data_IF_488649404103
#
_entry.id   IF_488649404103
#
_cell.length_a   1.000
_cell.length_b   1.000
_cell.length_c   1.000
_cell.angle_alpha   90.00
_cell.angle_beta   90.00
_cell.angle_gamma   90.00
#
_symmetry.space_group_name_H-M   'P 1'
#
loop_
_entity.id
_entity.type
_entity.pdbx_description
1 polymer ?
#
# COMPACT_ATOMS: atom_id res chain seq x y z
N UNK A 1 26.02 20.19 3.50
CA UNK A 1 26.15 21.10 1.94
C UNK A 1 24.65 21.93 1.84
N UNK A 2 24.40 22.89 1.12
CA UNK A 2 23.11 23.42 1.26
C UNK A 2 22.84 23.15 -0.35
N UNK A 3 20.96 23.34 -0.54
CA UNK A 3 20.18 23.11 -1.42
C UNK A 3 21.13 23.82 -3.17
N UNK A 4 21.55 24.98 -2.76
CA UNK A 4 21.68 25.93 -3.58
C UNK A 4 22.81 24.90 -4.65
N UNK A 5 23.81 24.78 -3.33
CA UNK A 5 25.17 24.19 -4.22
C UNK A 5 24.89 23.40 -4.41
N UNK A 6 24.00 22.48 -4.28
CA UNK A 6 23.70 20.90 -5.14
C UNK A 6 23.16 21.34 -6.00
N UNK A 7 22.08 22.24 -6.04
CA UNK A 7 21.89 22.55 -7.45
C UNK A 7 23.01 23.29 -8.55
N UNK A 8 23.88 23.71 -7.85
CA UNK A 8 25.08 24.08 -9.35
C UNK A 8 26.10 23.28 -9.17
N UNK A 9 25.72 22.38 -8.80
CA UNK A 9 27.09 21.19 -9.04
C UNK A 9 26.20 19.91 -10.25
N UNK A 10 24.23 20.38 -9.98
CA UNK A 10 23.32 19.55 -11.02
C UNK A 10 23.57 20.71 -12.30
N UNK A 11 23.86 21.80 -12.47
CA UNK A 11 23.59 22.64 -13.07
C UNK A 11 25.10 22.35 -14.24
N UNK A 12 26.63 22.14 -13.03
CA UNK A 12 27.74 22.27 -14.37
C UNK A 12 27.98 20.81 -15.13
N UNK A 13 27.24 19.61 -14.03
CA UNK A 13 27.13 18.64 -14.85
C UNK A 13 26.13 18.25 -15.97
N UNK A 14 25.44 19.28 -15.89
CA UNK A 14 24.32 19.34 -17.10
C UNK A 14 24.56 19.78 -18.05
N UNK A 15 25.60 21.06 -18.08
CA UNK A 15 26.50 22.14 -19.41
C UNK A 15 27.38 21.01 -19.79
N UNK A 16 28.27 20.38 -19.22
CA UNK A 16 28.94 19.22 -19.68
C UNK A 16 28.59 18.37 -20.47
N UNK A 17 27.01 17.89 -20.40
CA UNK A 17 26.51 16.93 -21.00
C UNK A 17 25.50 17.25 -22.28
N UNK A 18 25.37 19.21 -22.48
CA UNK A 18 24.47 19.71 -23.49
C UNK A 18 25.18 18.99 -25.16
N UNK A 19 24.20 17.68 -25.85
CA UNK A 19 24.37 18.03 -27.05
C UNK A 19 23.97 19.48 -27.85
N UNK A 20 25.01 20.27 -28.36
CA UNK A 20 24.95 21.09 -29.28
C UNK A 20 23.97 20.93 -30.61
N UNK A 21 23.90 19.30 -30.86
CA UNK A 21 23.54 19.23 -32.41
C UNK A 21 21.84 18.84 -31.98
N UNK A 22 21.87 18.27 -30.97
CA UNK A 22 20.40 17.36 -30.55
C UNK A 22 19.64 19.22 -30.23
N UNK A 23 20.47 20.10 -30.00
CA UNK A 23 19.99 21.47 -29.21
C UNK A 23 19.59 22.19 -30.97
N UNK A 24 20.51 22.06 -31.41
CA UNK A 24 20.10 22.95 -32.94
C UNK A 24 19.16 22.45 -33.79
N UNK A 25 18.45 21.42 -33.69
CA UNK A 25 17.82 21.02 -34.39
C UNK A 25 16.05 21.23 -33.62
N UNK A 26 16.27 21.75 -32.61
CA UNK A 26 14.92 21.96 -31.59
C UNK A 26 14.28 23.10 -32.35
N UNK A 27 13.45 23.33 -32.41
CA UNK A 27 11.99 24.25 -33.36
C UNK A 27 12.10 24.98 -32.21
N UNK A 28 12.11 25.54 -30.46
CA UNK A 28 12.43 26.59 -29.60
C UNK A 28 13.63 25.73 -28.48
N UNK A 29 14.65 26.25 -28.83
CA UNK A 29 16.05 26.11 -28.06
C UNK A 29 16.07 26.60 -26.62
N UNK A 30 15.39 27.79 -26.25
CA UNK A 30 15.38 28.41 -25.57
C UNK A 30 14.70 27.36 -24.23
N UNK A 31 13.08 27.25 -24.56
CA UNK A 31 12.45 26.08 -23.62
C UNK A 31 13.08 24.65 -24.03
N UNK A 32 14.06 24.29 -25.08
CA UNK A 32 14.83 22.94 -24.89
C UNK A 32 15.77 23.35 -23.52
N UNK A 33 16.33 24.21 -23.64
CA UNK A 33 17.38 24.44 -22.72
C UNK A 33 16.77 24.72 -21.23
N UNK A 34 16.51 25.02 -21.29
CA UNK A 34 15.19 25.43 -19.86
C UNK A 34 15.05 24.51 -19.09
N UNK A 35 14.07 23.39 -20.18
CA UNK A 35 13.22 21.92 -19.87
C UNK A 35 14.54 20.73 -19.40
N UNK A 36 16.08 21.15 -20.05
CA UNK A 36 17.37 20.52 -20.07
C UNK A 36 17.48 20.66 -18.92
N UNK A 37 18.22 21.86 -18.53
CA UNK A 37 18.51 22.26 -17.15
C UNK A 37 18.21 22.02 -15.91
N UNK A 38 16.37 22.50 -15.57
CA UNK A 38 15.48 22.61 -15.08
C UNK A 38 15.61 21.08 -14.33
N UNK A 39 15.50 19.49 -15.37
CA UNK A 39 15.52 18.37 -15.04
C UNK A 39 16.27 17.71 -14.21
N UNK A 40 17.74 18.44 -14.65
CA UNK A 40 19.00 17.64 -13.70
C UNK A 40 19.33 18.47 -12.59
N UNK A 41 18.94 19.94 -12.54
CA UNK A 41 19.25 20.40 -11.39
C UNK A 41 18.09 20.31 -10.17
N UNK A 42 16.50 20.07 -10.77
CA UNK A 42 15.77 19.78 -9.71
C UNK A 42 16.11 18.14 -9.31
N UNK A 43 16.60 17.34 -9.93
CA UNK A 43 17.32 15.83 -10.01
C UNK A 43 18.56 15.45 -9.04
N UNK A 44 19.23 16.69 -9.15
CA UNK A 44 20.35 16.58 -8.21
C UNK A 44 20.16 17.27 -7.01
N UNK A 45 19.11 18.07 -6.75
CA UNK A 45 18.81 18.36 -5.71
C UNK A 45 17.73 17.47 -4.52
N UNK A 46 16.81 16.93 -5.24
CA UNK A 46 15.93 15.83 -4.57
C UNK A 46 17.08 14.80 -3.95
N UNK A 47 18.16 14.62 -4.76
CA UNK A 47 18.71 13.08 -4.33
C UNK A 47 19.61 13.77 -2.90
N UNK A 48 19.93 14.92 -3.27
CA UNK A 48 21.07 15.17 -2.11
C UNK A 48 20.12 15.54 -0.77
N UNK A 49 19.19 15.85 -1.02
CA UNK A 49 17.68 15.83 0.41
C UNK A 49 17.71 14.56 0.53
N UNK A 50 17.43 13.48 -0.11
CA UNK A 50 17.21 12.09 -0.21
C UNK A 50 18.55 11.41 1.17
N UNK A 51 19.99 11.61 0.30
CA UNK A 51 20.44 11.07 1.05
C UNK A 51 21.17 11.74 2.56
N UNK A 52 20.37 12.82 2.48
CA UNK A 52 20.95 13.97 3.90
C UNK A 52 19.58 14.14 4.62
N UNK A 53 18.33 13.73 4.59
CA UNK A 53 17.49 13.53 5.25
C UNK A 53 17.47 13.14 6.95
N UNK A 54 18.17 11.73 7.14
CA UNK A 54 18.38 11.51 8.29
C UNK A 54 19.60 10.74 8.32
N UNK A 55 19.83 10.06 9.29
CA UNK A 55 21.08 9.69 10.19
C UNK A 55 21.18 8.42 9.60
N UNK A 56 20.69 7.31 9.05
CA UNK A 56 20.69 6.17 8.37
C UNK A 56 19.89 6.50 6.86
N UNK A 57 21.52 6.23 6.19
CA UNK A 57 21.33 6.11 5.06
C UNK A 57 20.34 5.34 3.84
N UNK A 58 19.09 5.78 3.05
CA UNK A 58 18.36 4.75 2.77
C UNK A 58 18.51 4.42 1.04
N UNK A 59 19.11 3.22 0.49
CA UNK A 59 18.80 3.82 -0.95
C UNK A 59 17.23 3.60 -1.57
N UNK A 60 17.94 4.30 -2.66
CA UNK A 60 17.05 5.65 -3.81
C UNK A 60 15.55 4.48 -4.21
N UNK A 61 16.37 3.11 -4.46
CA UNK A 61 14.91 2.52 -4.68
C UNK A 61 13.99 2.14 -3.90
N UNK A 62 14.42 2.20 -2.70
CA UNK A 62 13.80 1.80 -1.79
C UNK A 62 12.69 2.96 -1.17
N UNK A 63 13.51 4.37 -1.32
CA UNK A 63 12.78 5.46 -0.88
C UNK A 63 11.44 5.84 -2.21
N UNK A 64 11.84 5.55 -3.59
CA UNK A 64 10.88 5.63 -4.31
C UNK A 64 9.98 4.18 -4.86
N UNK A 65 9.99 3.30 -3.86
CA UNK A 65 8.72 2.27 -3.22
C UNK A 65 8.28 3.16 -1.84
N UNK A 66 8.62 3.60 -1.23
CA UNK A 66 8.00 4.34 0.09
C UNK A 66 7.37 5.70 -0.35
N UNK A 67 7.28 6.55 -1.74
CA UNK A 67 7.28 7.35 -2.36
C UNK A 67 5.97 6.87 -3.26
N UNK A 68 5.88 5.79 -4.09
CA UNK A 68 5.10 5.00 -4.61
C UNK A 68 3.60 4.79 -3.71
N UNK A 69 3.72 4.52 -2.27
CA UNK A 69 3.24 3.54 -1.49
C UNK A 69 2.22 4.91 -0.66
N UNK A 70 2.50 6.50 -0.90
CA UNK A 70 2.19 7.62 -0.83
C UNK A 70 2.41 8.17 1.37
N UNK A 71 2.99 7.12 1.66
CA UNK A 71 3.51 7.09 3.33
C UNK A 71 2.25 5.80 3.88
N UNK A 72 1.09 5.44 2.74
CA UNK A 72 0.60 4.33 3.52
C UNK A 72 1.34 2.96 4.01
N UNK A 73 1.13 2.49 5.45
CA UNK A 73 2.22 1.04 4.63
C UNK A 73 0.87 0.24 4.65
N UNK A 74 0.81 0.26 3.13
CA UNK A 74 0.11 -1.10 2.90
C UNK A 74 0.17 -2.61 3.59
N UNK A 75 1.99 -2.77 3.58
CA UNK A 75 2.14 -4.38 4.10
C UNK A 75 1.65 -4.35 5.59
N UNK A 76 1.72 -3.22 6.37
CA UNK A 76 0.69 -3.42 7.70
C UNK A 76 -0.70 -3.35 7.41
N UNK A 77 -1.59 -2.58 6.45
CA UNK A 77 -2.94 -3.07 6.65
C UNK A 77 -3.40 -4.22 5.85
N UNK A 78 -2.23 -4.56 5.01
CA UNK A 78 -2.54 -5.85 4.33
C UNK A 78 -2.09 -7.07 5.31
N UNK A 79 -1.02 -6.71 6.38
CA UNK A 79 -0.82 -7.92 7.55
C UNK A 79 -2.21 -7.77 8.25
N UNK A 80 -2.84 -6.58 9.00
CA UNK A 80 -3.65 -6.92 9.78
C UNK A 80 -5.14 -7.89 9.07
N UNK A 81 -5.43 -7.23 7.77
CA UNK A 81 -6.40 -7.79 7.16
C UNK A 81 -5.89 -9.02 7.23
N UNK A 82 -5.09 -9.60 6.34
CA UNK A 82 -4.81 -10.89 6.14
C UNK A 82 -4.79 -12.13 7.33
N UNK A 83 -4.40 -11.35 8.57
CA UNK A 83 -4.34 -11.79 10.04
C UNK A 83 -6.01 -12.38 10.28
N UNK A 84 -6.99 -11.32 10.00
CA UNK A 84 -8.35 -11.55 10.63
C UNK A 84 -9.18 -12.07 9.79
N UNK A 85 -8.97 -12.24 8.28
CA UNK A 85 -9.62 -12.56 6.85
C UNK A 85 -9.04 -14.01 6.34
N UNK A 86 -8.25 -13.96 6.03
CA UNK A 86 -7.36 -15.09 5.16
C UNK A 86 -6.90 -16.00 6.23
N UNK A 87 -7.32 -16.74 6.69
CA UNK A 87 -6.93 -18.11 7.74
C UNK A 87 -5.02 -18.77 7.24
N UNK A 88 -4.39 -18.06 8.16
CA UNK A 88 -2.69 -18.73 7.91
C UNK A 88 -2.54 -19.84 6.82
N UNK A 89 -2.57 -20.50 6.04
CA UNK A 89 -2.48 -20.95 5.03
C UNK A 89 -1.40 -20.45 3.65
N UNK A 90 -1.47 -18.85 3.86
CA UNK A 90 -0.81 -18.00 3.42
C UNK A 90 0.66 -17.60 4.09
N UNK A 91 1.22 -18.82 4.61
CA UNK A 91 2.31 -18.60 5.41
C UNK A 91 3.31 -17.29 4.62
N UNK A 92 3.59 -16.49 5.37
CA UNK A 92 4.69 -15.26 4.66
C UNK A 92 5.79 -16.28 5.61
N UNK A 93 5.97 -17.20 5.36
CA UNK A 93 7.13 -17.88 5.94
C UNK A 93 8.47 -18.07 5.31
N UNK A 94 9.01 -16.72 5.50
CA UNK A 94 10.51 -16.92 5.11
C UNK A 94 10.58 -16.98 6.63
N UNK A 95 11.85 -18.08 7.55
CA UNK A 95 12.45 -18.45 8.24
C UNK A 95 12.38 -17.44 9.21
N UNK A 96 12.80 -16.16 8.73
CA UNK A 96 14.03 -15.18 9.31
C UNK A 96 13.45 -13.73 9.94
N UNK A 97 11.61 -13.72 9.91
CA UNK A 97 10.94 -12.92 10.45
C UNK A 97 11.10 -13.17 12.35
N UNK A 98 12.09 -12.78 13.01
CA UNK A 98 12.25 -13.44 14.54
C UNK A 98 11.23 -12.63 15.29
N UNK A 99 10.21 -11.30 14.78
CA UNK A 99 9.80 -10.93 15.71
C UNK A 99 8.23 -11.43 15.59
N UNK A 100 7.66 -12.40 14.85
CA UNK A 100 6.92 -13.38 15.22
C UNK A 100 7.02 -15.22 16.28
N UNK A 101 8.17 -15.10 16.68
CA UNK A 101 8.11 -16.09 17.38
C UNK A 101 8.14 -15.85 18.88
N UNK A 102 7.64 -14.55 19.09
CA UNK A 102 7.30 -13.92 20.73
C UNK A 102 6.00 -14.81 20.99
N UNK A 103 5.53 -15.53 22.37
CA UNK A 103 4.54 -16.61 22.75
C UNK A 103 3.73 -15.24 23.30
N UNK A 104 2.45 -14.83 22.55
CA UNK A 104 1.80 -13.79 22.85
C UNK A 104 0.69 -14.00 24.54
N UNK A 105 1.27 -13.65 25.13
CA UNK A 105 1.18 -13.20 26.49
C UNK A 105 -0.21 -12.69 26.86
N UNK A 106 -0.70 -11.53 25.77
CA UNK A 106 -1.63 -10.80 26.17
C UNK A 106 -3.01 -11.03 26.41
N UNK A 107 -3.71 -10.55 27.24
CA UNK A 107 -5.18 -10.91 27.61
C UNK A 107 -6.54 -10.90 26.95
N UNK A 108 -6.85 -11.99 26.29
CA UNK A 108 -8.26 -12.34 25.23
C UNK A 108 -9.05 -11.05 25.11
N UNK A 109 -8.52 -10.40 23.77
CA UNK A 109 -9.37 -9.25 23.35
C UNK A 109 -10.43 -9.53 23.38
N UNK A 110 -11.28 -7.98 23.65
CA UNK A 110 -12.97 -8.28 23.20
C UNK A 110 -13.26 -8.37 21.91
N UNK A 111 -13.18 -9.63 22.03
CA UNK A 111 -13.84 -9.65 20.27
C UNK A 111 -15.37 -8.99 19.75
N UNK A 112 -16.22 -8.66 20.82
CA UNK A 112 -17.34 -7.88 20.66
C UNK A 112 -16.67 -6.24 20.25
N UNK A 113 -15.92 -5.84 20.91
CA UNK A 113 -15.02 -4.76 20.10
C UNK A 113 -15.16 -4.98 19.08
N UNK A 114 -13.98 -5.61 18.58
CA UNK A 114 -13.24 -5.88 17.56
C UNK A 114 -13.96 -5.86 16.38
N UNK A 115 -14.68 -6.89 16.58
CA UNK A 115 -15.64 -7.45 15.39
C UNK A 115 -16.99 -5.81 15.08
N UNK A 116 -17.17 -5.28 16.28
CA UNK A 116 -18.05 -3.58 15.90
C UNK A 116 -17.04 -2.73 15.53
N UNK A 117 -15.18 -2.76 15.28
CA UNK A 117 -14.59 -2.02 15.08
C UNK A 117 -14.63 -2.40 13.36
N UNK A 118 -14.00 -3.57 13.25
CA UNK A 118 -14.11 -4.41 11.97
C UNK A 118 -15.67 -3.89 10.95
N UNK A 119 -16.61 -4.09 11.49
CA UNK A 119 -17.73 -3.80 10.90
C UNK A 119 -18.18 -2.11 10.48
N UNK A 120 -17.56 -1.26 11.51
CA UNK A 120 -17.39 0.32 10.62
C UNK A 120 -16.80 0.11 9.81
N UNK A 121 -15.51 -0.50 9.78
CA UNK A 121 -14.56 -0.34 8.36
C UNK A 121 -14.70 -0.84 7.11
N UNK A 122 -15.36 -2.12 7.36
CA UNK A 122 -15.79 -3.00 6.07
C UNK A 122 -17.23 -2.09 5.52
N UNK A 123 -18.19 -1.29 6.54
CA UNK A 123 -19.36 -0.46 6.06
C UNK A 123 -18.55 0.68 5.57
N UNK A 124 -17.36 1.17 5.63
CA UNK A 124 -17.46 2.50 5.60
C UNK A 124 -16.22 2.07 3.69
N UNK A 125 -15.84 1.31 3.46
CA UNK A 125 -15.12 0.82 2.47
C UNK A 125 -15.60 -0.26 0.97
N UNK A 126 -16.82 -0.62 1.57
CA UNK A 126 -17.12 -1.85 0.80
C UNK A 126 -18.62 -2.15 0.58
N UNK A 127 -18.83 -2.40 -0.42
CA UNK A 127 -20.42 -2.03 -1.26
C UNK A 127 -21.40 -3.18 -0.48
N UNK A 128 -22.69 -2.90 -0.42
CA UNK A 128 -23.50 -4.27 0.26
C UNK A 128 -23.01 -4.96 0.11
N UNK A 129 -22.82 -5.75 -1.03
CA UNK A 129 -22.46 -7.37 -1.35
C UNK A 129 -20.92 -8.06 -0.90
N UNK A 130 -20.24 -7.26 -0.92
CA UNK A 130 -18.79 -7.09 -0.54
C UNK A 130 -18.48 -7.42 1.31
N UNK A 131 -19.67 -6.16 1.83
CA UNK A 131 -19.82 -6.48 2.97
C UNK A 131 -20.55 -7.80 3.78
N UNK A 132 -21.73 -8.11 3.08
CA UNK A 132 -22.01 -8.89 3.79
C UNK A 132 -21.57 -10.91 3.28
N UNK A 133 -20.69 -10.91 2.37
CA UNK A 133 -19.79 -11.71 2.10
C UNK A 133 -18.83 -11.99 3.07
N UNK A 134 -18.24 -11.19 3.56
CA UNK A 134 -17.17 -10.99 4.80
C UNK A 134 -17.96 -11.42 6.03
N UNK A 135 -18.82 -10.19 6.19
CA UNK A 135 -20.00 -10.53 6.99
C UNK A 135 -20.34 -12.00 7.67
N UNK A 136 -20.97 -12.73 6.75
CA UNK A 136 -21.61 -14.11 7.06
C UNK A 136 -20.37 -15.05 7.01
N UNK A 137 -19.34 -14.67 5.96
CA UNK A 137 -17.88 -15.40 5.78
C UNK A 137 -17.03 -16.12 7.13
N UNK A 138 -17.03 -14.89 8.08
CA UNK A 138 -16.58 -14.39 9.35
C UNK A 138 -17.15 -14.94 10.71
N UNK A 139 -18.43 -14.75 10.33
CA UNK A 139 -19.09 -14.16 11.33
C UNK A 139 -19.07 -13.11 12.32
N UNK A 140 -19.04 -11.90 11.81
CA UNK A 140 -18.65 -10.76 13.04
C UNK A 140 -19.87 -10.77 13.89
N UNK A 141 -20.98 -10.59 13.31
CA UNK A 141 -22.10 -10.40 13.88
C UNK A 141 -23.59 -11.65 14.19
N UNK A 142 -23.44 -12.32 13.43
CA UNK A 142 -23.79 -13.91 13.06
C UNK A 142 -23.20 -14.85 13.07
N UNK A 143 -23.94 -15.86 12.80
CA UNK A 143 -23.49 -17.41 12.40
C UNK A 143 -22.52 -17.32 11.41
N UNK A 144 -21.45 -18.35 11.46
CA UNK A 144 -20.83 -18.83 9.87
C UNK A 144 -21.63 -19.14 9.10
N UNK A 145 -21.50 -18.35 7.61
CA UNK A 145 -22.36 -19.15 6.77
C UNK A 145 -21.01 -20.12 5.59
N UNK A 146 -21.55 -21.02 5.28
CA UNK A 146 -20.81 -21.31 3.65
C UNK A 146 -20.44 -21.00 2.62
N UNK A 147 -19.88 -20.98 1.57
CA UNK A 147 -20.17 -19.97 0.44
C UNK A 147 -21.63 -20.12 -0.63
N UNK A 148 -21.77 -21.47 -0.24
CA UNK A 148 -23.11 -21.67 -0.90
C UNK A 148 -24.62 -21.14 -0.12
N UNK A 149 -24.21 -20.86 1.16
CA UNK A 149 -25.95 -20.39 2.10
C UNK A 149 -25.40 -19.09 1.74
N UNK A 150 -24.28 -18.36 1.69
CA UNK A 150 -23.98 -16.89 1.53
C UNK A 150 -24.71 -16.60 -0.06
N UNK A 151 -24.12 -17.38 -0.93
CA UNK A 151 -24.41 -17.25 -2.42
C UNK A 151 -26.22 -17.47 -2.08
N UNK A 152 -27.03 -17.78 -1.80
CA UNK A 152 -28.13 -18.17 -1.98
C UNK A 152 -28.89 -16.88 -0.94
N UNK A 153 -28.30 -16.42 -0.29
CA UNK A 153 -28.77 -15.18 0.56
C UNK A 153 -28.90 -13.93 0.23
N UNK A 154 -27.49 -13.74 -0.64
CA UNK A 154 -27.63 -12.75 -1.62
C UNK A 154 -27.82 -12.79 -3.02
N UNK A 155 -28.82 -13.61 -3.38
CA UNK A 155 -29.15 -13.90 -4.83
C UNK A 155 -27.99 -14.30 -5.93
N UNK A 156 -26.59 -15.23 -5.44
CA UNK A 156 -25.88 -14.86 -6.65
C UNK A 156 -25.88 -16.35 -7.05
N UNK A 157 -26.61 -16.25 -8.47
CA UNK A 157 -27.00 -17.59 -9.64
C UNK A 157 -26.02 -17.76 -10.13
N UNK A 158 -25.91 -18.88 -10.59
CA UNK A 158 -24.64 -19.45 -11.20
C UNK A 158 -24.41 -20.60 -10.57
N UNK A 159 -23.96 -21.05 -11.49
CA UNK A 159 -23.05 -23.13 -11.59
C UNK A 159 -22.01 -22.47 -10.83
N UNK A 160 -21.16 -21.66 -10.62
CA UNK A 160 -20.19 -21.50 -9.58
C UNK A 160 -20.34 -20.46 -9.10
N UNK A 161 -21.56 -20.39 -8.28
CA UNK A 161 -21.82 -19.48 -6.74
C UNK A 161 -20.99 -19.26 -5.96
N UNK A 162 -20.49 -20.21 -5.49
CA UNK A 162 -19.39 -20.60 -4.25
C UNK A 162 -18.64 -19.92 -4.83
N UNK A 163 -17.57 -19.99 -6.01
CA UNK A 163 -16.20 -19.51 -6.51
C UNK A 163 -16.97 -18.25 -6.56
N UNK A 164 -17.73 -17.95 -6.91
CA UNK A 164 -17.98 -15.87 -7.83
C UNK A 164 -17.78 -15.57 -5.47
N UNK A 165 -19.18 -16.31 -4.50
CA UNK A 165 -18.06 -15.76 -3.63
C UNK A 165 -16.89 -15.76 -2.86
N UNK A 166 -15.93 -16.80 -3.41
CA UNK A 166 -14.86 -16.86 -2.82
C UNK A 166 -14.18 -15.51 -3.71
N UNK A 167 -14.18 -14.96 -4.78
CA UNK A 167 -14.07 -14.34 -5.46
C UNK A 167 -14.35 -12.78 -5.11
N UNK A 168 -15.56 -12.76 -4.66
CA UNK A 168 -16.02 -11.68 -3.81
C UNK A 168 -15.02 -11.37 -2.65
N UNK A 169 -14.92 -11.85 -1.56
CA UNK A 169 -14.24 -12.29 -0.94
C UNK A 169 -13.02 -11.86 -0.76
N UNK A 170 -12.07 -11.84 -2.20
CA UNK A 170 -10.85 -11.42 -1.93
C UNK A 170 -10.69 -10.03 -2.35
N UNK A 171 -11.77 -9.77 -3.57
CA UNK A 171 -11.80 -8.36 -4.05
C UNK A 171 -12.05 -7.31 -2.85
N UNK A 172 -12.87 -7.84 -1.59
CA UNK A 172 -13.45 -7.15 -1.00
C UNK A 172 -12.23 -6.57 0.66
N UNK A 173 -11.30 -8.10 0.58
CA UNK A 173 -10.26 -7.53 1.21
C UNK A 173 -9.12 -7.00 0.13
N UNK A 174 -8.77 -6.67 -1.18
CA UNK A 174 -8.30 -5.79 -1.26
C UNK A 174 -8.30 -4.64 -1.71
N UNK A 175 -9.62 -4.64 -1.48
CA UNK A 175 -10.59 -2.78 -1.45
C UNK A 175 -10.02 -2.36 -0.40
N UNK A 176 -10.59 -3.29 0.84
CA UNK A 176 -9.88 -2.36 2.29
C UNK A 176 -8.15 -1.95 2.34
N UNK A 177 -7.36 -3.26 2.23
CA UNK A 177 -5.99 -2.96 1.74
C UNK A 177 -5.76 -1.44 0.97
N UNK A 178 -6.45 -1.32 0.24
CA UNK A 178 -5.61 -0.17 -0.72
C UNK A 178 -6.59 1.18 -0.37
N UNK A 179 -7.58 0.98 0.47
CA UNK A 179 -8.95 2.40 1.11
C UNK A 179 -8.12 2.68 2.91
N UNK A 180 -8.13 1.80 3.27
CA UNK A 180 -8.19 1.70 4.94
C UNK A 180 -6.82 2.42 5.22
N UNK A 181 -6.27 3.09 5.85
CA UNK A 181 -5.62 4.15 6.61
C UNK A 181 -4.70 3.15 7.79
N UNK A 182 -3.34 3.09 6.89
CA UNK A 182 -2.31 2.85 8.43
C UNK A 182 -2.97 2.78 10.18
N UNK A 183 -3.00 3.89 9.99
CA UNK A 183 -3.40 4.59 11.62
C UNK A 183 -4.22 4.18 12.31
N UNK A 184 -5.41 3.48 11.65
CA UNK A 184 -6.38 3.04 11.78
C UNK A 184 -6.64 1.42 12.36
N UNK A 185 -5.18 0.77 12.03
CA UNK A 185 -4.97 -0.86 12.63
C UNK A 185 -4.00 -0.95 12.98
N UNK A 186 -3.03 0.21 13.65
CA UNK A 186 -2.14 0.15 14.03
C UNK A 186 -2.15 -0.31 15.65
N UNK A 187 -3.21 -0.03 16.16
CA UNK A 187 -4.02 -0.37 17.88
C UNK A 187 -4.29 -1.54 17.66
N UNK A 188 -4.62 -2.48 16.75
CA UNK A 188 -4.73 -3.88 16.81
C UNK A 188 -3.62 -4.54 16.16
N UNK A 189 -2.16 -4.50 16.06
CA UNK A 189 -1.46 -5.27 15.42
C UNK A 189 -0.64 -5.11 16.84
#
# INVERSE_FOLDING_TARGET
>A
MDIIQCGSIGLCKAVEKLDRETLSQSEDQEKTLKSFLAKRIRGTIRRAIDINRADMRIPEHKLNEIRKDGGKDKKMVAMFFNSMFLSIDNKPYDDDDMIYQIPDTSEPYNTGLLNMYLTSLLKKHLDYKEYEVLRMSYGLDCDKHSAKEIAAKLDIVGASDYVRVSELKKQAVVKLIDNVDHSQVLDYL
#
